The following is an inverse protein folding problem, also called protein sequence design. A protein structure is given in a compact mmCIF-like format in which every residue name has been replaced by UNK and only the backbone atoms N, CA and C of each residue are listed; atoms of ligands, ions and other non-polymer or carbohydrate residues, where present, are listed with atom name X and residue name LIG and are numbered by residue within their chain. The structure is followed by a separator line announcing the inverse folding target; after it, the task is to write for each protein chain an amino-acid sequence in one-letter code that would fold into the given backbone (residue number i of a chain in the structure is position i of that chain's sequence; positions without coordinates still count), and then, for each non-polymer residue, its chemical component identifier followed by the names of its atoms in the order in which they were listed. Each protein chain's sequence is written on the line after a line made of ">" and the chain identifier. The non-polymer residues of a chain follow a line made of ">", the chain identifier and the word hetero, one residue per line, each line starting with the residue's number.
data_IF_875539857704
#
_entry.id   IF_875539857704
#
_cell.length_a   1.000
_cell.length_b   1.000
_cell.length_c   1.000
_cell.angle_alpha   90.00
_cell.angle_beta   90.00
_cell.angle_gamma   90.00
#
_symmetry.space_group_name_H-M   'P 1'
#
loop_
_entity.id
_entity.type
_entity.pdbx_description
1 polymer ?
#
# COMPACT_ATOMS: atom_id res chain seq x y z
N UNK A 1 -2.94 -23.81 -1.96
CA UNK A 1 -1.23 -24.42 -0.83
C UNK A 1 -1.86 -23.03 -0.06
N UNK A 2 -0.79 -23.50 1.20
CA UNK A 2 -0.57 -22.39 2.04
C UNK A 2 1.03 -22.84 2.23
N UNK A 3 1.64 -21.30 2.06
CA UNK A 3 3.06 -21.26 1.97
C UNK A 3 3.48 -20.32 3.87
N UNK A 4 4.42 -20.99 4.52
CA UNK A 4 4.66 -20.88 5.74
C UNK A 4 5.95 -19.61 5.49
N UNK A 5 4.99 -18.39 4.61
CA UNK A 5 5.46 -17.38 4.61
C UNK A 5 4.59 -16.12 5.12
N UNK A 6 5.43 -14.55 5.95
CA UNK A 6 5.09 -13.63 6.15
C UNK A 6 5.46 -12.62 5.23
N UNK A 7 4.34 -11.70 4.56
CA UNK A 7 4.75 -11.10 3.74
C UNK A 7 3.94 -9.45 4.54
N UNK A 8 5.15 -8.32 4.41
CA UNK A 8 4.95 -6.91 4.39
C UNK A 8 4.64 -5.85 3.07
N UNK A 9 3.83 -5.23 2.77
CA UNK A 9 3.92 -4.49 1.57
C UNK A 9 3.79 -2.74 2.58
N UNK A 10 5.12 -1.98 2.44
CA UNK A 10 5.51 -0.55 3.21
C UNK A 10 5.72 0.60 2.32
N UNK A 11 4.62 1.23 2.11
CA UNK A 11 4.78 2.30 1.30
C UNK A 11 3.33 2.50 0.80
N UNK A 12 2.88 3.07 -0.36
CA UNK A 12 2.15 3.12 -1.49
C UNK A 12 0.79 2.48 -1.81
N UNK A 13 -0.62 3.30 -1.49
CA UNK A 13 -1.96 2.68 -1.59
C UNK A 13 -2.12 4.17 -2.54
N UNK A 14 -3.13 3.38 -3.09
CA UNK A 14 -4.44 4.05 -4.77
C UNK A 14 -5.60 3.87 -4.87
N UNK A 15 -6.60 4.54 -4.76
CA UNK A 15 -7.61 4.00 -5.67
C UNK A 15 -7.39 4.24 -7.22
N UNK A 16 -7.30 3.13 -7.74
CA UNK A 16 -7.99 3.81 -9.27
C UNK A 16 -9.41 3.13 -9.77
N UNK A 17 -9.41 4.47 -10.56
CA UNK A 17 -10.93 4.57 -10.65
C UNK A 17 -11.14 4.70 -12.42
N UNK A 18 -11.49 3.82 -12.85
CA UNK A 18 -12.31 3.66 -13.97
C UNK A 18 -13.70 4.22 -14.17
N UNK A 19 -13.39 5.30 -14.60
CA UNK A 19 -14.19 6.20 -15.31
C UNK A 19 -15.33 6.06 -16.07
N UNK A 20 -15.03 4.57 -17.67
CA UNK A 20 -15.77 4.24 -18.58
C UNK A 20 -16.62 3.16 -17.81
N UNK A 21 -16.45 2.68 -17.02
CA UNK A 21 -17.02 1.51 -16.05
C UNK A 21 -17.73 2.17 -14.66
N UNK A 22 -17.56 3.35 -14.33
CA UNK A 22 -17.62 4.05 -12.82
C UNK A 22 -17.37 2.65 -11.92
N UNK A 23 -16.36 2.16 -11.91
CA UNK A 23 -15.44 1.52 -11.24
C UNK A 23 -14.55 1.96 -10.44
N UNK A 24 -13.94 1.10 -9.00
CA UNK A 24 -12.79 1.61 -8.83
C UNK A 24 -12.08 0.41 -7.64
N UNK A 25 -10.82 0.40 -7.52
CA UNK A 25 -9.91 -0.88 -7.18
C UNK A 25 -8.79 -0.60 -5.86
N UNK A 26 -8.98 -0.63 -5.33
CA UNK A 26 -7.57 -0.83 -4.00
C UNK A 26 -6.37 -1.06 -5.26
N UNK A 27 -5.46 0.15 -5.43
CA UNK A 27 -3.86 -0.12 -6.08
C UNK A 27 -2.93 0.32 -5.15
N UNK A 28 -1.81 0.17 -5.83
CA UNK A 28 -0.71 0.82 -5.12
C UNK A 28 0.19 -0.56 -4.90
N UNK A 29 1.52 -0.26 -4.97
CA UNK A 29 2.80 -1.48 -5.47
C UNK A 29 2.27 -2.38 -4.08
N UNK A 30 2.56 -1.08 -2.98
CA UNK A 30 2.35 -2.34 -1.99
C UNK A 30 1.47 -3.12 -1.25
N UNK A 31 0.39 -2.50 -1.77
CA UNK A 31 -1.16 -2.81 -1.52
C UNK A 31 -1.20 -4.48 -2.36
N UNK A 32 -0.92 -3.71 -3.26
CA UNK A 32 -1.02 -5.61 -4.54
C UNK A 32 -0.43 -6.43 -3.63
N UNK A 33 1.04 -6.19 -3.59
CA UNK A 33 1.73 -7.44 -2.98
C UNK A 33 1.47 -8.00 -1.76
N UNK A 34 0.84 -7.05 -0.56
CA UNK A 34 0.35 -7.86 0.01
C UNK A 34 -0.86 -8.82 0.17
N UNK A 35 -1.79 -8.57 -1.04
CA UNK A 35 -2.76 -8.92 -1.49
C UNK A 35 -2.65 -10.23 -2.27
N UNK A 36 -1.79 -9.91 -3.42
CA UNK A 36 -1.15 -11.25 -4.07
C UNK A 36 -0.98 -11.86 -2.91
N UNK A 37 0.25 -11.60 -2.77
CA UNK A 37 0.96 -12.84 -1.39
C UNK A 37 -0.32 -13.52 -0.50
N UNK A 38 -1.22 -12.96 -0.18
CA UNK A 38 -2.60 -13.41 0.27
C UNK A 38 -3.14 -14.59 -0.51
N UNK A 39 -3.78 -14.28 -1.54
CA UNK A 39 -4.52 -15.19 -2.70
C UNK A 39 -3.39 -15.93 -2.97
N UNK A 40 -1.88 -15.77 -3.29
CA UNK A 40 -1.43 -17.06 -3.59
C UNK A 40 -0.74 -17.87 -2.34
N UNK A 41 -1.35 -17.75 -1.36
CA UNK A 41 -1.59 -18.30 0.03
C UNK A 41 -0.67 -18.43 1.05
N UNK A 42 0.50 -16.97 0.99
CA UNK A 42 1.53 -16.66 2.40
C UNK A 42 0.38 -16.53 3.66
N UNK A 43 1.17 -17.05 4.54
CA UNK A 43 0.22 -17.19 5.83
C UNK A 43 -0.13 -16.07 6.65
N UNK A 44 0.88 -15.26 6.48
CA UNK A 44 0.82 -13.54 7.40
C UNK A 44 0.99 -12.54 6.03
N UNK A 45 -0.12 -11.97 5.85
CA UNK A 45 0.25 -10.32 4.89
C UNK A 45 -0.26 -9.06 5.78
N UNK A 46 0.52 -8.29 5.63
CA UNK A 46 0.20 -7.42 6.36
C UNK A 46 0.21 -5.92 4.73
N UNK A 47 -0.04 -4.60 5.55
CA UNK A 47 0.51 -3.78 4.42
C UNK A 47 0.65 -2.43 5.50
N UNK A 48 1.66 -1.67 5.58
CA UNK A 48 2.15 -0.56 6.21
C UNK A 48 2.00 0.56 5.30
N UNK A 49 1.54 1.79 5.94
CA UNK A 49 1.55 2.78 5.43
C UNK A 49 0.41 3.94 5.40
N UNK A 50 0.46 5.10 5.64
CA UNK A 50 -1.13 6.38 5.57
C UNK A 50 -1.90 6.38 4.72
N UNK A 51 -2.97 6.53 5.26
CA UNK A 51 -4.37 6.58 4.60
C UNK A 51 -4.84 7.63 4.76
N UNK A 52 -5.40 8.43 3.62
CA UNK A 52 -6.45 9.44 4.10
C UNK A 52 -7.43 9.86 4.58
N UNK A 53 -8.67 11.02 5.28
CA UNK A 53 -9.54 10.57 6.08
C UNK A 53 -10.88 10.61 5.16
N UNK A 54 -10.96 10.57 3.71
CA UNK A 54 -12.13 10.15 2.68
C UNK A 54 -12.23 9.44 2.71
N UNK A 55 -13.34 9.19 1.65
CA UNK A 55 -14.38 7.86 1.03
C UNK A 55 -13.04 6.61 0.48
N UNK A 56 -12.30 7.31 -0.60
CA UNK A 56 -11.26 6.74 -1.21
C UNK A 56 -10.24 5.95 0.19
N UNK A 57 -9.98 5.87 0.92
CA UNK A 57 -9.11 5.40 2.36
C UNK A 57 -9.83 4.55 2.73
N UNK A 58 -11.05 5.12 2.99
CA UNK A 58 -12.17 3.70 3.63
C UNK A 58 -12.16 2.39 2.64
N UNK A 59 -12.29 2.91 1.32
CA UNK A 59 -12.48 2.07 0.21
C UNK A 59 -10.97 1.15 0.10
N UNK A 60 -9.98 2.21 0.05
CA UNK A 60 -8.56 0.34 0.51
C UNK A 60 -8.82 0.15 1.19
N UNK A 61 -9.16 0.55 2.88
CA UNK A 61 -9.16 0.27 3.89
C UNK A 61 -9.94 -1.13 4.12
N UNK A 62 -11.33 -1.15 3.58
CA UNK A 62 -12.35 -2.13 3.39
C UNK A 62 -11.94 -3.50 2.55
N UNK A 63 -11.84 -2.84 1.65
CA UNK A 63 -10.92 -4.12 0.51
C UNK A 63 -9.73 -5.04 1.39
N UNK A 64 -8.90 -4.29 1.74
CA UNK A 64 -7.56 -4.93 2.65
C UNK A 64 -8.53 -5.44 3.75
N UNK A 65 -9.20 -5.39 4.67
CA UNK A 65 -9.94 -5.80 5.83
C UNK A 65 -10.47 -7.25 5.21
N UNK A 66 -11.36 -6.96 3.63
CA UNK A 66 -11.95 -7.69 3.29
C UNK A 66 -11.00 -9.82 2.83
N UNK A 67 -9.90 -9.10 2.45
CA UNK A 67 -8.58 -10.02 1.91
C UNK A 67 -7.87 -10.48 3.27
N UNK A 68 -8.60 -10.29 4.47
CA UNK A 68 -7.33 -10.14 5.76
C UNK A 68 -6.13 -10.04 5.80
N UNK A 69 -6.16 -8.68 5.50
CA UNK A 69 -4.70 -8.30 5.37
C UNK A 69 -4.71 -7.36 6.37
N UNK A 70 -3.38 -7.56 7.57
CA UNK A 70 -3.02 -7.07 8.78
C UNK A 70 -2.63 -5.07 8.74
N UNK A 71 -3.12 -4.09 9.47
CA UNK A 71 -3.46 -3.39 9.15
C UNK A 71 -2.79 -2.29 10.32
N UNK A 72 -2.15 -3.26 11.20
CA UNK A 72 -1.93 -2.61 13.00
C UNK A 72 -1.07 -1.49 12.84
N UNK A 73 -0.11 -1.43 11.87
CA UNK A 73 1.20 0.26 11.81
C UNK A 73 0.43 1.15 11.07
N UNK A 74 -0.77 1.01 9.91
CA UNK A 74 -1.43 2.14 9.34
C UNK A 74 -1.66 3.01 10.26
N UNK A 75 -1.69 4.19 9.53
CA UNK A 75 -1.94 6.08 9.96
C UNK A 75 -2.64 6.30 9.36
N UNK A 76 -3.57 7.13 9.90
CA UNK A 76 -4.41 8.35 9.07
C UNK A 76 -3.73 9.10 8.83
N UNK A 77 -3.76 9.99 8.11
CA UNK A 77 -3.68 11.76 8.44
C UNK A 77 -4.82 12.26 7.19
N UNK A 78 -5.36 13.30 8.20
CA UNK A 78 -6.23 14.61 7.62
C UNK A 78 -6.07 14.63 5.81
N UNK A 79 -6.60 14.38 5.28
CA UNK A 79 -6.91 14.62 3.48
C UNK A 79 -7.55 13.71 2.85
N UNK A 80 -6.81 13.64 1.62
CA UNK A 80 -7.25 13.03 0.34
C UNK A 80 -6.58 12.05 0.43
N UNK A 81 -6.93 10.73 0.32
CA UNK A 81 -6.32 9.27 0.19
C UNK A 81 -5.39 9.57 -1.54
N UNK A 82 -4.75 8.89 -1.69
CA UNK A 82 -4.06 9.02 -3.11
C UNK A 82 -5.15 8.17 -4.28
N UNK A 83 -5.29 9.08 -5.40
CA UNK A 83 -5.93 8.42 -6.40
C UNK A 83 -5.55 8.45 -7.77
N UNK A 84 -5.78 7.28 -8.86
CA UNK A 84 -5.67 7.47 -10.22
C UNK A 84 -6.95 7.51 -10.94
N UNK A 85 -7.70 8.12 -11.93
CA UNK A 85 -8.05 8.02 -13.18
C UNK A 85 -7.49 8.02 -14.26
N UNK A 86 -8.68 6.72 -14.74
CA UNK A 86 -8.28 6.55 -16.26
C UNK A 86 -9.27 5.87 -16.68
N UNK A 87 -9.65 5.88 -18.14
CA UNK A 87 -9.97 5.20 -18.55
C UNK A 87 -9.70 3.83 -19.95
N UNK A 88 -10.43 3.69 -20.57
CA UNK A 88 -9.67 2.70 -21.93
C UNK A 88 -10.17 3.25 -23.10
N UNK A 89 -9.28 3.35 -24.16
CA UNK A 89 -9.77 3.24 -25.45
C UNK A 89 -8.40 2.80 -26.49
N UNK A 90 -9.46 1.94 -27.30
CA UNK A 90 -8.94 0.91 -28.08
C UNK A 90 -8.54 -0.10 -27.11
N UNK A 91 -8.98 -0.37 -26.51
CA UNK A 91 -8.00 -1.56 -25.03
C UNK A 91 -7.01 -0.77 -24.28
N UNK A 92 -6.64 0.19 -24.62
CA UNK A 92 -5.31 0.68 -23.74
C UNK A 92 -5.76 1.52 -22.48
N UNK A 93 -5.15 1.74 -21.41
CA UNK A 93 -5.16 2.31 -20.47
C UNK A 93 -4.83 4.07 -20.37
N UNK A 94 -6.05 5.19 -20.84
CA UNK A 94 -5.50 6.20 -20.64
C UNK A 94 -6.02 6.94 -19.53
N UNK A 95 -5.14 7.69 -18.96
CA UNK A 95 -4.60 8.32 -17.56
C UNK A 95 -5.56 9.65 -17.83
N UNK A 96 -6.21 9.73 -16.89
CA UNK A 96 -6.86 11.09 -17.38
C UNK A 96 -6.48 12.34 -16.30
N UNK A 97 -6.73 11.93 -14.95
CA UNK A 97 -5.71 13.08 -13.50
C UNK A 97 -5.37 12.08 -12.62
N UNK A 98 -4.59 12.36 -11.34
CA UNK A 98 -4.14 12.07 -10.44
C UNK A 98 -3.93 13.20 -9.49
N UNK A 99 -3.90 12.70 -8.06
CA UNK A 99 -3.81 13.63 -6.88
C UNK A 99 -2.00 13.51 -6.38
N UNK A 100 -1.01 12.71 -7.19
CA UNK A 100 0.36 12.74 -6.60
C UNK A 100 0.51 11.54 -5.64
N UNK A 101 -0.39 10.57 -5.32
CA UNK A 101 -0.75 9.86 -4.16
C UNK A 101 -1.32 10.49 -2.38
N UNK A 102 -2.10 11.70 -2.82
CA UNK A 102 -2.23 12.08 -1.60
C UNK A 102 -1.54 12.34 -0.44
N UNK A 103 -2.21 12.38 0.91
CA UNK A 103 -1.82 12.49 1.69
C UNK A 103 -0.33 11.85 2.29
N UNK A 104 0.04 10.65 1.44
CA UNK A 104 1.38 9.98 1.35
C UNK A 104 2.07 10.53 0.74
N UNK A 105 2.14 11.04 -0.57
CA UNK A 105 3.30 12.16 -0.92
C UNK A 105 3.64 13.10 -0.84
N UNK A 106 3.09 13.50 0.98
CA UNK A 106 3.08 14.66 1.49
C UNK A 106 3.79 14.91 3.15
N UNK A 107 3.87 13.66 3.22
CA UNK A 107 3.93 13.26 4.53
C UNK A 107 5.28 11.75 4.59
N UNK A 108 6.21 11.80 5.17
CA UNK A 108 7.52 11.04 5.15
C UNK A 108 6.49 9.88 6.02
N UNK A 109 6.62 8.69 5.95
CA UNK A 109 6.31 7.91 7.53
C UNK A 109 7.65 7.51 8.15
N UNK A 110 7.71 7.91 8.83
CA UNK A 110 9.66 8.22 9.54
C UNK A 110 9.49 7.04 10.39
N UNK A 111 9.82 6.01 10.20
CA UNK A 111 10.17 4.40 10.81
C UNK A 111 11.08 4.61 12.11
N UNK A 112 10.17 4.47 13.30
CA UNK A 112 10.54 4.50 14.51
C UNK A 112 11.43 2.48 14.69
N UNK A 113 12.03 2.82 16.06
CA UNK A 113 12.74 1.33 16.74
C UNK A 113 11.39 0.63 16.32
N UNK A 114 10.29 0.74 16.79
CA UNK A 114 8.63 -0.04 17.39
C UNK A 114 8.61 -0.79 15.72
N UNK A 115 8.78 0.13 14.70
CA UNK A 115 8.44 0.04 13.53
C UNK A 115 9.36 -1.23 12.93
N UNK A 116 10.64 -0.66 13.17
CA UNK A 116 11.35 -1.68 12.81
C UNK A 116 11.26 -3.00 13.16
N UNK A 117 10.86 -3.31 14.57
CA UNK A 117 10.64 -4.30 15.48
C UNK A 117 9.60 -5.05 14.55
N UNK A 118 8.66 -4.63 14.25
CA UNK A 118 6.78 -5.09 13.63
C UNK A 118 7.59 -5.40 12.39
N UNK A 119 8.46 -4.99 11.58
CA UNK A 119 8.70 -5.19 9.92
C UNK A 119 9.69 -6.48 10.38
N UNK A 120 10.19 -6.54 11.22
CA UNK A 120 11.67 -7.65 11.30
C UNK A 120 10.86 -9.05 11.64
N UNK A 121 9.25 -8.78 12.31
CA UNK A 121 8.97 -10.27 11.98
C UNK A 121 8.03 -10.83 10.83
N UNK A 122 8.20 -10.39 9.44
CA UNK A 122 7.67 -10.49 8.84
C UNK A 122 9.68 -11.25 7.57
N UNK A 123 9.29 -12.52 6.95
CA UNK A 123 9.69 -13.42 6.11
C UNK A 123 10.25 -11.88 4.63
N UNK A 124 9.60 -11.26 4.33
CA UNK A 124 10.02 -10.35 3.38
C UNK A 124 9.21 -9.10 3.59
N UNK A 125 9.82 -7.87 3.65
CA UNK A 125 9.61 -6.65 3.53
C UNK A 125 9.48 -5.96 2.32
N UNK A 126 8.56 -5.43 1.51
CA UNK A 126 8.68 -4.72 -0.01
C UNK A 126 8.27 -3.53 0.65
N UNK A 127 9.53 -2.45 0.07
CA UNK A 127 9.06 -1.63 -0.20
C UNK A 127 8.96 -0.47 -1.80
N UNK A 128 7.82 0.27 -1.79
CA UNK A 128 7.68 0.48 -2.87
C UNK A 128 8.66 1.74 -3.28
N UNK A 129 9.34 1.81 -4.11
CA UNK A 129 10.87 2.63 -4.44
C UNK A 129 10.43 4.14 -5.30
N UNK A 130 9.36 4.69 -4.38
CA UNK A 130 9.00 6.47 -4.16
C UNK A 130 9.81 7.20 -3.62
N UNK A 131 9.86 8.32 -3.96
CA UNK A 131 10.93 9.23 -3.57
C UNK A 131 11.10 9.76 -2.19
N UNK A 132 9.51 9.87 -1.09
CA UNK A 132 9.30 10.01 0.16
C UNK A 132 9.62 8.53 0.97
N UNK A 133 10.15 7.74 0.35
CA UNK A 133 10.39 6.39 0.95
C UNK A 133 12.31 6.03 1.08
N UNK A 134 13.03 6.73 0.21
CA UNK A 134 14.16 7.15 0.23
C UNK A 134 14.94 7.23 1.48
N UNK A 135 14.06 8.33 2.02
CA UNK A 135 15.20 8.18 4.04
C UNK A 135 15.15 7.09 4.50
N UNK A 136 13.99 6.59 4.01
CA UNK A 136 13.48 5.13 5.14
C UNK A 136 14.13 3.66 4.98
N UNK A 137 14.92 3.91 3.81
CA UNK A 137 15.60 2.51 3.19
C UNK A 137 17.37 2.46 4.23
N UNK A 138 18.13 3.51 4.45
CA UNK A 138 18.82 3.29 4.89
C UNK A 138 18.53 2.68 6.38
N UNK A 139 17.69 2.86 6.96
CA UNK A 139 16.72 2.64 8.47
C UNK A 139 16.29 1.18 8.47
N UNK A 140 15.80 0.57 6.92
CA UNK A 140 15.99 -1.05 7.08
C UNK A 140 16.65 -1.84 6.90
N UNK A 141 17.51 -0.94 6.07
CA UNK A 141 19.02 -1.95 5.64
C UNK A 141 20.06 -1.92 6.70
N UNK A 142 19.99 -0.94 8.15
CA UNK A 142 20.81 -0.70 8.64
C UNK A 142 20.01 -1.90 10.12
N UNK A 143 18.77 -1.89 9.96
CA UNK A 143 17.73 -3.28 10.90
C UNK A 143 18.10 -4.67 10.33
N UNK A 144 18.96 -5.10 8.91
CA UNK A 144 18.73 -5.64 8.63
C UNK A 144 17.73 -6.53 8.35
N UNK A 145 16.38 -6.29 7.37
CA UNK A 145 15.64 -6.91 7.57
C UNK A 145 15.42 -7.38 6.37
N UNK A 146 14.93 -8.68 6.17
CA UNK A 146 14.72 -9.75 5.47
C UNK A 146 13.62 -9.04 4.39
#
# INVERSE_FOLDING_TARGET
>A
MKYDVSVVGFGDNVVDIYTHENVQYPGGNCVNLAVYAKMFGAKRCAYMGYFGTDKNADHVISALREEQIELVKCKKIEGENGYSRCTLEDGDRVFLDYNEGGVRSRHIYDLDEFDLEYLAEFDLVHSGNYCYMESQLPKIKAAELP
#
